data_IF_446345755797
#
_entry.id   IF_446345755797
#
_cell.length_a   1.000
_cell.length_b   1.000
_cell.length_c   1.000
_cell.angle_alpha   90.00
_cell.angle_beta   90.00
_cell.angle_gamma   90.00
#
_symmetry.space_group_name_H-M   'P 1'
#
loop_
_entity.id
_entity.type
_entity.pdbx_description
1 polymer ?
#
# COMPACT_ATOMS: atom_id res chain seq x y z
N UNK A 1 30.97 17.17 19.67
CA UNK A 1 29.68 16.64 19.25
C UNK A 1 29.95 17.64 17.24
N UNK A 2 30.94 16.98 16.58
CA UNK A 2 30.74 17.54 15.27
C UNK A 2 29.73 17.72 14.54
N UNK A 3 28.98 18.66 14.22
CA UNK A 3 27.46 19.17 13.89
C UNK A 3 27.95 18.56 12.03
N UNK A 4 27.81 17.59 11.72
CA UNK A 4 27.81 16.98 10.30
C UNK A 4 26.83 17.72 9.63
N UNK A 5 27.82 19.07 8.76
CA UNK A 5 26.85 19.74 8.03
C UNK A 5 26.25 18.61 6.12
N UNK A 6 24.94 18.38 6.47
CA UNK A 6 24.18 17.56 5.54
C UNK A 6 23.12 17.81 4.55
N UNK A 7 23.47 17.96 3.20
CA UNK A 7 22.63 18.60 2.55
C UNK A 7 21.06 17.42 2.17
N UNK A 8 20.51 18.31 2.30
CA UNK A 8 19.13 17.25 1.92
C UNK A 8 18.23 17.84 0.75
N UNK A 9 18.09 16.25 0.04
CA UNK A 9 17.78 16.69 -1.02
C UNK A 9 16.25 15.59 -1.12
N UNK A 10 14.88 16.44 -1.43
CA UNK A 10 13.57 15.34 -1.37
C UNK A 10 12.73 15.90 -3.24
N UNK A 11 12.49 14.46 -3.38
CA UNK A 11 11.34 15.08 -4.36
C UNK A 11 10.15 13.48 -4.12
N UNK A 12 8.97 13.88 -4.42
CA UNK A 12 7.92 13.14 -4.63
C UNK A 12 7.20 13.41 -6.04
N UNK A 13 6.65 12.12 -6.71
CA UNK A 13 5.60 12.34 -7.73
C UNK A 13 4.69 11.53 -7.36
N UNK A 14 2.99 12.03 -7.62
CA UNK A 14 2.44 11.20 -7.14
C UNK A 14 1.10 11.50 -8.00
N UNK A 15 0.47 10.34 -8.65
CA UNK A 15 -0.76 10.70 -9.40
C UNK A 15 -1.36 9.65 -9.13
N UNK A 16 -2.81 10.28 -9.29
CA UNK A 16 -4.23 9.40 -8.82
C UNK A 16 -4.90 9.57 -10.32
N UNK A 17 -5.62 8.37 -10.51
CA UNK A 17 -6.05 7.82 -11.72
C UNK A 17 -7.26 6.89 -11.51
N UNK A 18 -8.90 7.41 -11.77
CA UNK A 18 -9.71 6.15 -11.90
C UNK A 18 -9.84 5.72 -13.10
N UNK A 19 -9.07 4.19 -13.75
CA UNK A 19 -9.31 3.95 -15.07
C UNK A 19 -10.85 3.44 -15.38
N UNK A 20 -11.55 3.05 -14.40
CA UNK A 20 -13.10 3.40 -14.63
C UNK A 20 -13.88 4.24 -15.40
N UNK A 21 -13.50 5.38 -14.91
CA UNK A 21 -13.83 6.31 -15.87
C UNK A 21 -13.60 6.76 -17.24
N UNK A 22 -12.66 6.26 -17.90
CA UNK A 22 -12.77 5.87 -19.39
C UNK A 22 -13.78 4.80 -19.86
N UNK A 23 -14.17 4.05 -18.54
CA UNK A 23 -14.77 3.25 -19.29
C UNK A 23 -16.37 2.71 -19.17
N UNK A 24 -16.91 3.84 -19.44
CA UNK A 24 -18.13 5.08 -19.36
C UNK A 24 -18.60 4.36 -18.08
N UNK A 25 -18.73 4.63 -16.91
CA UNK A 25 -19.18 4.42 -15.72
C UNK A 25 -20.96 4.09 -15.59
N UNK A 26 -21.19 5.41 -16.05
CA UNK A 26 -22.54 5.02 -16.56
C UNK A 26 -23.71 3.88 -17.03
N UNK A 27 -22.09 2.97 -17.68
CA UNK A 27 -22.95 1.78 -18.39
C UNK A 27 -22.53 0.97 -17.71
N UNK A 28 -21.27 0.73 -17.29
CA UNK A 28 -20.53 0.06 -16.77
C UNK A 28 -20.36 -0.97 -15.19
N UNK A 29 -20.40 0.68 -14.43
CA UNK A 29 -20.55 0.39 -13.02
C UNK A 29 -19.11 0.06 -12.46
N UNK A 30 -18.01 -0.12 -13.96
CA UNK A 30 -16.62 -0.16 -12.94
C UNK A 30 -16.08 0.92 -12.41
N UNK A 31 -15.45 0.71 -11.60
CA UNK A 31 -14.70 1.73 -10.64
C UNK A 31 -13.30 1.07 -10.07
N UNK A 32 -11.93 2.01 -11.01
CA UNK A 32 -10.64 1.35 -10.69
C UNK A 32 -9.68 2.84 -10.31
N UNK A 33 -9.54 2.76 -8.94
CA UNK A 33 -8.89 3.67 -8.60
C UNK A 33 -7.55 3.11 -8.76
N UNK A 34 -6.59 3.67 -9.19
CA UNK A 34 -4.66 3.80 -9.05
C UNK A 34 -4.43 4.67 -8.78
N UNK A 35 -3.66 4.39 -7.50
CA UNK A 35 -2.91 5.48 -6.95
C UNK A 35 -1.44 5.01 -7.22
N UNK A 36 -0.52 6.02 -7.60
CA UNK A 36 0.96 6.21 -7.76
C UNK A 36 1.83 6.73 -7.66
N UNK A 37 3.03 6.84 -6.60
CA UNK A 37 3.74 7.91 -6.19
C UNK A 37 4.89 7.37 -6.02
N UNK A 38 6.21 8.20 -6.36
CA UNK A 38 6.95 8.20 -6.00
C UNK A 38 8.18 8.81 -5.07
N UNK A 39 8.68 8.75 -4.08
CA UNK A 39 9.66 9.58 -3.65
C UNK A 39 10.88 9.10 -3.11
N UNK A 40 11.77 10.30 -3.48
CA UNK A 40 13.25 10.36 -3.02
C UNK A 40 14.12 11.04 -2.26
N UNK A 41 14.78 10.58 -1.11
CA UNK A 41 15.20 11.53 0.18
C UNK A 41 17.10 10.90 -0.33
N UNK A 42 17.95 12.37 -0.67
CA UNK A 42 19.31 12.05 -0.68
C UNK A 42 19.54 13.14 -0.10
N UNK A 43 20.48 12.50 1.37
CA UNK A 43 21.78 13.10 1.82
C UNK A 43 23.00 12.87 1.56
N UNK A 44 23.40 14.01 1.57
CA UNK A 44 24.75 14.74 0.83
C UNK A 44 25.35 14.87 2.08
N UNK A 45 26.94 13.83 2.27
CA UNK A 45 27.25 13.83 3.06
C UNK A 45 28.48 15.34 3.08
N UNK A 46 28.99 15.91 3.94
CA UNK A 46 30.11 17.00 4.42
C UNK A 46 31.18 16.70 3.65
N UNK A 47 31.79 15.48 4.54
CA UNK A 47 32.92 14.49 4.33
C UNK A 47 32.39 13.48 3.65
N UNK A 48 33.86 13.03 3.17
CA UNK A 48 33.26 11.82 2.51
C UNK A 48 33.33 10.67 3.21
N UNK A 49 32.93 9.95 3.11
CA UNK A 49 32.71 8.69 4.11
C UNK A 49 33.47 7.65 4.33
N UNK A 50 34.81 7.43 3.12
CA UNK A 50 35.64 6.40 2.72
C UNK A 50 37.09 7.25 3.33
N UNK A 51 37.08 8.62 3.51
CA UNK A 51 37.81 9.54 3.62
C UNK A 51 37.55 10.40 4.50
N UNK A 52 37.16 10.60 6.11
CA UNK A 52 36.74 11.72 6.69
C UNK A 52 37.41 13.41 6.56
N UNK A 53 39.00 12.59 6.68
CA UNK A 53 39.50 14.03 6.77
C UNK A 53 39.41 14.98 5.24
N UNK A 54 38.65 14.20 4.39
CA UNK A 54 38.71 15.47 2.85
C UNK A 54 37.00 15.85 2.91
N UNK A 55 36.85 16.98 2.54
CA UNK A 55 35.07 17.28 1.92
C UNK A 55 34.80 16.95 1.07
N UNK A 56 33.80 16.23 0.69
CA UNK A 56 33.07 14.95 -0.48
C UNK A 56 32.77 16.07 -1.22
N UNK A 57 32.68 17.88 -1.54
CA UNK A 57 33.31 18.66 -2.96
C UNK A 57 34.50 18.22 -3.22
N UNK A 58 35.87 18.60 -2.55
CA UNK A 58 37.01 18.24 -2.87
C UNK A 58 37.33 17.29 -3.30
N UNK A 59 36.91 15.67 -2.64
CA UNK A 59 37.21 14.52 -3.34
C UNK A 59 36.50 14.00 -4.64
N UNK A 60 34.80 14.79 -4.99
CA UNK A 60 34.86 14.85 -6.19
C UNK A 60 35.38 15.75 -7.51
N UNK A 61 36.43 16.63 -6.70
CA UNK A 61 37.46 17.74 -7.54
C UNK A 61 38.68 16.94 -8.42
N UNK A 62 38.88 15.49 -7.57
CA UNK A 62 40.08 15.07 -7.98
C UNK A 62 40.00 13.77 -8.44
N UNK A 63 39.01 13.28 -8.72
CA UNK A 63 38.38 12.60 -9.89
C UNK A 63 38.43 13.10 -11.07
N UNK A 64 38.93 12.41 -12.14
CA UNK A 64 38.98 12.71 -13.28
C UNK A 64 37.67 12.16 -14.32
N UNK A 65 37.32 11.00 -13.86
CA UNK A 65 36.50 10.62 -14.72
C UNK A 65 35.22 10.44 -13.87
N UNK A 66 34.08 10.97 -15.12
CA UNK A 66 33.14 11.26 -14.23
C UNK A 66 32.27 10.01 -14.31
N UNK A 67 32.97 8.52 -14.30
CA UNK A 67 32.05 7.59 -14.06
C UNK A 67 32.35 7.21 -13.07
N UNK A 68 33.73 7.61 -12.31
CA UNK A 68 34.10 7.24 -10.87
C UNK A 68 33.78 8.41 -9.80
N UNK A 69 33.05 9.87 -10.27
CA UNK A 69 32.53 10.43 -9.69
C UNK A 69 30.85 10.24 -9.34
N UNK A 70 30.35 9.53 -10.23
CA UNK A 70 29.01 9.33 -9.90
C UNK A 70 28.90 7.77 -9.34
N UNK A 71 29.89 7.15 -9.55
CA UNK A 71 30.07 5.74 -8.31
C UNK A 71 30.52 6.45 -6.86
N UNK A 72 31.13 7.17 -7.27
CA UNK A 72 31.88 8.25 -5.53
C UNK A 72 30.54 8.63 -5.41
N UNK A 73 29.62 9.51 -5.58
CA UNK A 73 28.53 10.06 -5.56
C UNK A 73 27.19 8.80 -4.95
N UNK A 74 26.99 7.95 -5.54
CA UNK A 74 26.40 6.79 -5.62
C UNK A 74 26.37 6.03 -3.85
N UNK A 75 28.01 6.26 -3.96
CA UNK A 75 28.65 5.58 -2.69
C UNK A 75 28.67 6.15 -1.57
N UNK A 76 28.61 7.69 -1.34
CA UNK A 76 28.82 8.22 -0.28
C UNK A 76 27.50 9.14 0.11
N UNK A 77 26.55 9.02 -0.93
CA UNK A 77 25.09 9.58 -0.29
C UNK A 77 24.25 8.50 0.65
N UNK A 78 23.39 9.00 1.20
CA UNK A 78 22.27 8.27 1.79
C UNK A 78 21.07 8.30 1.03
N UNK A 79 20.87 7.58 0.10
CA UNK A 79 19.33 7.79 -0.86
C UNK A 79 18.64 6.09 -0.25
N UNK A 80 17.15 7.17 0.09
CA UNK A 80 16.40 6.26 0.16
C UNK A 80 15.07 6.52 -0.82
N UNK A 81 14.76 5.46 -1.43
CA UNK A 81 13.56 5.65 -2.53
C UNK A 81 12.37 4.75 -2.40
N UNK A 82 11.34 5.72 -2.23
CA UNK A 82 9.98 4.40 -2.10
C UNK A 82 9.05 4.92 -3.05
N UNK A 83 8.57 3.76 -3.80
CA UNK A 83 7.58 3.40 -4.98
C UNK A 83 6.69 2.87 -4.16
N UNK A 84 5.33 3.28 -4.39
CA UNK A 84 4.23 2.84 -3.90
C UNK A 84 3.24 2.65 -5.26
N UNK A 85 2.73 1.60 -5.06
CA UNK A 85 1.31 1.41 -6.43
C UNK A 85 0.46 1.07 -5.81
N UNK A 86 -1.22 1.47 -5.73
CA UNK A 86 -1.79 0.86 -5.11
C UNK A 86 -3.24 1.11 -5.71
N UNK A 87 -4.18 -0.53 -6.00
CA UNK A 87 -5.57 -0.39 -6.68
C UNK A 87 -6.45 -0.48 -5.08
N UNK A 88 -6.83 0.72 -4.80
CA UNK A 88 -7.99 -0.05 -3.73
C UNK A 88 -9.14 0.31 -4.14
N UNK A 89 -10.31 -0.90 -3.51
CA UNK A 89 -11.75 -0.80 -3.24
C UNK A 89 -12.04 -0.85 -5.30
N UNK A 90 -11.44 -1.46 -6.18
CA UNK A 90 -11.63 -2.48 -7.78
C UNK A 90 -12.95 -3.02 -7.08
N UNK A 91 -14.04 -2.30 -7.90
CA UNK A 91 -15.27 -3.09 -7.78
C UNK A 91 -16.39 -2.75 -8.98
N UNK A 92 -17.17 -3.14 -9.26
CA UNK A 92 -18.25 -3.31 -9.91
C UNK A 92 -19.56 -2.32 -9.64
N UNK A 93 -19.65 -1.35 -9.19
CA UNK A 93 -21.35 -0.88 -8.84
C UNK A 93 -22.07 -1.90 -9.92
N UNK A 94 -23.45 -1.57 -9.00
CA UNK A 94 -24.66 -2.08 -9.86
C UNK A 94 -25.23 -1.20 -10.73
N UNK A 95 -25.56 -1.19 -11.77
CA UNK A 95 -25.93 -0.35 -12.73
C UNK A 95 -27.72 -0.94 -13.18
N UNK A 96 -28.40 0.15 -12.70
CA UNK A 96 -30.20 -0.28 -13.16
C UNK A 96 -30.80 -0.84 -11.74
N UNK A 97 -32.05 -1.15 -11.95
CA UNK A 97 -32.73 -1.39 -11.29
C UNK A 97 -32.88 -3.12 -11.24
N UNK A 98 -31.91 -4.10 -11.65
CA UNK A 98 -32.15 -5.51 -10.83
C UNK A 98 -32.09 -5.65 -9.33
N UNK A 99 -32.64 -6.68 -8.99
CA UNK A 99 -32.69 -7.45 -7.76
C UNK A 99 -31.39 -7.89 -7.66
N UNK A 100 -31.01 -7.78 -6.26
CA UNK A 100 -29.26 -8.27 -6.09
C UNK A 100 -29.40 -9.32 -5.69
N UNK A 101 -28.36 -10.17 -6.83
CA UNK A 101 -28.42 -11.76 -6.00
C UNK A 101 -27.01 -12.01 -5.64
N UNK A 102 -27.24 -13.09 -4.51
CA UNK A 102 -25.60 -13.26 -4.39
C UNK A 102 -24.48 -13.94 -4.68
N UNK A 103 -24.53 -14.30 -6.12
CA UNK A 103 -23.96 -14.51 -6.93
C UNK A 103 -23.29 -13.06 -7.83
N UNK A 104 -23.73 -11.97 -7.61
CA UNK A 104 -23.57 -11.11 -8.50
C UNK A 104 -21.86 -10.61 -8.38
N UNK A 105 -21.29 -10.30 -9.27
CA UNK A 105 -20.36 -10.04 -9.24
C UNK A 105 -19.83 -7.80 -8.31
N UNK A 106 -20.73 -7.83 -8.44
CA UNK A 106 -21.22 -5.93 -7.61
C UNK A 106 -21.62 -6.72 -5.91
N UNK A 107 -21.23 -7.64 -5.89
CA UNK A 107 -20.96 -7.98 -4.43
C UNK A 107 -19.59 -8.24 -3.53
N UNK A 108 -18.59 -8.40 -5.30
CA UNK A 108 -17.22 -8.30 -5.20
C UNK A 108 -16.38 -6.81 -4.51
N UNK A 109 -15.52 -6.91 -4.50
CA UNK A 109 -14.58 -5.96 -4.10
C UNK A 109 -12.92 -6.28 -3.83
N UNK A 110 -12.02 -5.95 -4.67
CA UNK A 110 -10.87 -6.56 -4.77
C UNK A 110 -9.87 -5.16 -4.69
N UNK A 111 -8.64 -5.15 -3.70
CA UNK A 111 -7.48 -4.28 -3.63
C UNK A 111 -6.18 -4.77 -3.27
N UNK A 112 -5.27 -4.41 -4.17
CA UNK A 112 -3.72 -4.14 -4.49
C UNK A 112 -3.00 -3.36 -4.07
N UNK A 113 -2.00 -3.43 -3.13
CA UNK A 113 -1.15 -2.71 -3.17
C UNK A 113 0.78 -3.13 -3.02
N UNK A 114 1.44 -2.37 -3.31
CA UNK A 114 2.62 -2.80 -3.76
C UNK A 114 3.54 -1.53 -3.81
N UNK A 115 4.46 -2.07 -2.37
CA UNK A 115 5.36 -1.19 -1.94
C UNK A 115 6.86 -1.42 -2.18
N UNK A 116 7.63 -0.63 -3.08
CA UNK A 116 9.15 -0.90 -2.70
C UNK A 116 9.92 0.05 -2.49
N UNK A 117 10.50 -0.37 -1.57
CA UNK A 117 11.62 0.95 -0.92
C UNK A 117 12.85 0.75 -1.33
N UNK A 118 13.89 1.66 -1.66
CA UNK A 118 15.39 0.84 -1.93
C UNK A 118 16.15 2.14 -1.53
N UNK A 119 17.20 1.28 -0.87
CA UNK A 119 18.18 1.82 0.57
C UNK A 119 19.34 1.69 -0.16
N UNK A 120 20.63 2.74 -0.17
CA UNK A 120 21.65 2.83 -0.49
C UNK A 120 22.68 3.33 0.57
N UNK A 121 24.06 3.24 0.82
CA UNK A 121 24.98 4.53 1.82
C UNK A 121 26.03 4.20 1.61
N UNK A 122 27.25 4.79 2.76
CA UNK A 122 28.37 4.42 2.27
C UNK A 122 28.44 3.08 2.94
N UNK A 123 27.38 2.49 3.72
CA UNK A 123 27.44 0.98 4.73
C UNK A 123 26.58 -0.10 3.84
N UNK A 124 25.62 0.16 3.06
CA UNK A 124 24.91 -0.61 2.47
C UNK A 124 25.10 -0.29 0.66
N UNK A 125 25.36 -1.72 0.43
CA UNK A 125 25.75 -1.59 -1.36
C UNK A 125 23.93 -1.08 -1.79
N UNK A 126 22.95 -2.10 -1.46
CA UNK A 126 22.05 -1.72 -1.25
C UNK A 126 20.88 -2.40 -0.74
N UNK A 127 20.08 -2.00 -0.37
CA UNK A 127 18.81 -2.96 0.61
C UNK A 127 17.51 -2.62 -0.32
N UNK A 128 16.90 -3.75 -0.51
CA UNK A 128 15.66 -3.29 -1.16
C UNK A 128 14.46 -4.25 -0.07
N UNK A 129 13.21 -3.35 0.00
CA UNK A 129 12.37 -4.58 0.69
C UNK A 129 10.80 -4.19 -0.06
N UNK A 130 9.98 -4.90 -0.19
CA UNK A 130 9.06 -5.09 -1.10
C UNK A 130 7.99 -5.54 -0.19
N UNK A 131 7.02 -4.81 -0.39
CA UNK A 131 5.94 -5.66 0.02
C UNK A 131 4.70 -5.68 -0.60
N UNK A 132 3.59 -6.55 -1.08
CA UNK A 132 2.61 -7.09 -1.67
C UNK A 132 0.88 -7.22 -0.73
N UNK A 133 0.24 -6.45 -0.82
CA UNK A 133 -0.51 -7.33 -0.36
C UNK A 133 -2.04 -6.88 -1.43
N UNK A 134 -2.56 -8.12 -1.10
CA UNK A 134 -3.78 -8.15 -1.71
C UNK A 134 -5.30 -8.74 -1.41
N UNK A 135 -6.12 -8.16 -1.10
CA UNK A 135 -7.68 -8.02 -0.49
C UNK A 135 -8.52 -8.29 -1.44
N UNK A 136 -9.36 -9.14 -1.03
CA UNK A 136 -10.19 -9.60 -1.81
C UNK A 136 -11.57 -9.42 -0.22
N UNK A 137 -13.01 -8.41 -0.90
CA UNK A 137 -13.69 -8.58 0.27
C UNK A 137 -15.41 -8.91 -0.74
N UNK A 138 -15.97 -9.63 -0.14
CA UNK A 138 -17.88 -10.21 -0.53
C UNK A 138 -18.46 -9.59 0.35
N UNK A 139 -19.36 -8.68 0.02
CA UNK A 139 -20.86 -8.19 0.84
C UNK A 139 -21.67 -8.41 -0.18
N UNK A 140 -22.82 -8.81 0.39
CA UNK A 140 -24.11 -9.38 0.15
C UNK A 140 -25.28 -8.45 1.00
N UNK A 141 -26.06 -7.68 0.92
CA UNK A 141 -27.24 -7.24 1.85
C UNK A 141 -28.72 -7.76 1.05
N UNK A 142 -29.45 -8.18 1.78
CA UNK A 142 -30.70 -8.73 1.68
C UNK A 142 -31.30 -7.97 2.28
N UNK A 143 -32.96 -7.69 1.08
CA UNK A 143 -34.10 -7.07 1.85
C UNK A 143 -34.69 -8.40 2.96
N UNK A 144 -34.02 -8.33 3.94
CA UNK A 144 -34.86 -9.10 4.95
C UNK A 144 -36.42 -8.19 5.20
N UNK A 145 -37.05 -8.74 5.17
CA UNK A 145 -38.41 -8.38 5.49
C UNK A 145 -38.58 -8.69 7.51
N UNK A 146 -38.82 -7.50 8.31
CA UNK A 146 -39.43 -7.94 9.38
C UNK A 146 -40.69 -8.47 9.30
N UNK A 147 -40.77 -9.47 10.42
CA UNK A 147 -41.94 -10.62 10.57
C UNK A 147 -42.61 -9.55 12.38
N UNK A 148 -43.50 -9.28 11.99
CA UNK A 148 -44.43 -8.59 12.89
C UNK A 148 -45.52 -9.71 13.50
N UNK A 149 -45.36 -11.03 14.22
CA UNK A 149 -46.64 -12.38 14.13
C UNK A 149 -47.95 -11.29 14.82
N UNK A 150 -47.53 -10.54 15.97
CA UNK A 150 -48.63 -10.06 16.67
C UNK A 150 -49.22 -8.73 16.15
N UNK A 151 -49.14 -8.15 15.15
CA UNK A 151 -48.97 -6.44 14.61
C UNK A 151 -50.98 -6.52 14.18
N UNK A 152 -51.38 -7.52 13.88
CA UNK A 152 -53.04 -7.90 13.46
C UNK A 152 -53.33 -8.64 14.70
N UNK A 153 -52.77 -8.99 15.98
CA UNK A 153 -54.00 -9.75 17.31
C UNK A 153 -54.76 -8.59 17.82
N UNK A 154 -56.12 -8.74 17.64
CA UNK A 154 -56.71 -8.18 18.11
C UNK A 154 -56.86 -7.75 19.90
N UNK A 155 -56.41 -9.30 20.18
CA UNK A 155 -56.26 -9.46 21.91
C UNK A 155 -54.82 -8.23 22.79
N UNK A 156 -54.06 -8.32 21.67
CA UNK A 156 -53.14 -7.52 21.60
C UNK A 156 -53.57 -6.03 21.62
N UNK A 157 -54.53 -5.54 21.65
CA UNK A 157 -55.00 -3.77 21.46
C UNK A 157 -55.26 -3.53 22.99
N UNK A 158 -54.91 -4.14 23.94
CA UNK A 158 -54.47 -3.26 25.06
C UNK A 158 -53.36 -2.67 25.32
N UNK A 159 -53.27 -1.42 26.05
CA UNK A 159 -51.95 -0.65 25.88
C UNK A 159 -50.53 -1.59 27.15
N UNK A 160 -51.42 -2.40 28.11
CA UNK A 160 -50.30 -3.24 28.60
C UNK A 160 -49.97 -4.22 28.06
N UNK A 161 -50.31 -4.64 26.61
CA UNK A 161 -50.02 -5.39 25.54
C UNK A 161 -49.00 -4.89 24.47
N UNK A 162 -48.85 -3.75 24.52
CA UNK A 162 -48.16 -3.21 23.70
C UNK A 162 -46.82 -3.77 23.18
N UNK A 163 -45.96 -4.00 24.44
CA UNK A 163 -44.63 -4.53 24.16
C UNK A 163 -44.79 -6.21 23.31
N UNK A 164 -46.07 -6.97 23.01
CA UNK A 164 -46.15 -8.33 22.48
C UNK A 164 -46.48 -7.76 21.34
N UNK A 165 -47.42 -6.99 21.15
CA UNK A 165 -47.62 -6.24 19.30
C UNK A 165 -46.78 -5.71 19.20
N UNK A 166 -45.72 -4.99 19.31
CA UNK A 166 -44.33 -4.61 18.74
C UNK A 166 -43.41 -5.24 18.56
N UNK A 167 -43.48 -6.32 19.29
CA UNK A 167 -42.82 -7.62 18.91
C UNK A 167 -42.42 -7.82 17.48
N UNK A 168 -41.27 -7.92 17.09
CA UNK A 168 -40.25 -7.69 16.04
C UNK A 168 -39.07 -8.85 14.98
N UNK A 169 -38.96 -9.11 14.80
CA UNK A 169 -37.61 -10.03 13.88
C UNK A 169 -37.50 -10.47 12.69
N UNK A 170 -36.25 -10.23 12.18
CA UNK A 170 -36.04 -10.28 11.02
C UNK A 170 -35.06 -12.00 11.01
N UNK A 171 -35.75 -12.63 10.05
CA UNK A 171 -35.49 -14.25 9.92
C UNK A 171 -34.62 -14.96 9.55
N UNK A 172 -33.76 -13.78 8.57
CA UNK A 172 -32.43 -13.56 8.12
C UNK A 172 -31.67 -12.76 8.18
N UNK A 173 -30.39 -12.85 8.21
CA UNK A 173 -29.52 -11.86 8.34
C UNK A 173 -29.80 -10.43 7.26
N UNK A 174 -29.13 -9.28 7.77
CA UNK A 174 -29.87 -7.89 6.74
C UNK A 174 -28.66 -7.98 6.02
N UNK A 175 -27.26 -8.78 5.87
CA UNK A 175 -26.07 -8.49 5.52
C UNK A 175 -24.78 -9.77 5.39
N UNK A 176 -24.42 -9.93 5.19
CA UNK A 176 -23.29 -11.63 4.73
C UNK A 176 -22.30 -10.68 4.04
N UNK A 177 -20.83 -10.53 5.31
CA UNK A 177 -19.84 -9.98 4.70
C UNK A 177 -18.89 -11.31 4.78
N UNK A 178 -17.90 -11.35 4.24
CA UNK A 178 -16.61 -12.01 4.07
C UNK A 178 -15.48 -11.24 3.35
N UNK A 179 -14.12 -11.09 4.28
CA UNK A 179 -12.99 -10.55 3.60
C UNK A 179 -11.75 -11.57 3.65
N UNK A 180 -10.77 -11.71 2.65
CA UNK A 180 -9.72 -12.40 2.90
C UNK A 180 -8.46 -11.38 2.56
N UNK A 181 -7.32 -11.56 3.33
CA UNK A 181 -6.07 -10.48 2.70
C UNK A 181 -5.03 -11.54 3.01
N UNK A 182 -3.97 -11.37 1.62
CA UNK A 182 -2.88 -12.32 1.72
C UNK A 182 -1.64 -10.35 1.79
N UNK A 183 -0.90 -11.31 2.59
CA UNK A 183 0.55 -10.40 2.86
C UNK A 183 1.50 -10.85 2.16
N UNK A 184 2.55 -10.56 1.64
CA UNK A 184 3.90 -10.95 1.51
C UNK A 184 4.82 -10.21 1.01
N UNK A 185 6.05 -10.23 1.86
CA UNK A 185 7.26 -9.08 1.77
C UNK A 185 8.55 -9.78 1.01
N UNK A 186 9.17 -9.20 0.68
CA UNK A 186 10.77 -9.92 0.13
C UNK A 186 11.39 -8.93 0.81
N UNK A 187 12.93 -9.20 1.36
CA UNK A 187 13.84 -8.33 1.86
C UNK A 187 15.08 -8.86 1.45
N UNK A 188 15.91 -8.04 0.65
CA UNK A 188 17.13 -8.41 0.22
C UNK A 188 18.14 -6.94 0.78
N UNK A 189 19.58 -7.95 1.38
CA UNK A 189 20.42 -6.38 1.88
C UNK A 189 21.86 -7.02 1.31
N UNK A 190 22.66 -6.37 0.54
CA UNK A 190 23.89 -6.22 0.66
C UNK A 190 24.47 -5.00 1.12
N UNK A 191 25.29 -5.91 1.93
CA UNK A 191 26.94 -4.77 2.96
C UNK A 191 27.51 -4.41 2.02
N UNK A 192 28.36 -3.40 2.04
CA UNK A 192 29.41 -2.90 1.05
C UNK A 192 30.72 -2.82 1.92
N UNK A 193 31.91 -3.58 1.06
CA UNK A 193 33.06 -4.44 1.49
C UNK A 193 33.87 -2.87 1.56
N UNK A 194 34.23 -2.74 3.11
CA UNK A 194 35.39 -1.44 3.55
C UNK A 194 36.62 -2.36 3.50
N UNK A 195 37.15 -3.56 3.51
CA UNK A 195 38.14 -3.75 3.78
C UNK A 195 38.74 -3.91 2.46
N UNK A 196 40.33 -3.92 2.56
CA UNK A 196 41.29 -3.96 1.45
C UNK A 196 41.26 -5.24 0.88
N UNK A 197 40.48 -6.28 1.63
CA UNK A 197 40.61 -7.96 0.76
C UNK A 197 39.60 -7.69 -0.12
N UNK A 198 39.60 -9.14 -0.75
CA UNK A 198 39.02 -9.64 -1.81
C UNK A 198 37.90 -10.68 -1.14
N UNK A 199 37.25 -9.78 0.05
CA UNK A 199 36.02 -10.69 0.74
C UNK A 199 34.68 -10.31 0.14
N UNK A 200 34.20 -11.16 -0.75
CA UNK A 200 33.21 -11.09 -1.01
C UNK A 200 31.79 -11.50 -0.31
N UNK A 201 31.29 -9.98 0.02
CA UNK A 201 30.00 -10.01 0.65
C UNK A 201 28.71 -10.43 0.35
N UNK A 202 28.41 -11.50 0.37
CA UNK A 202 27.05 -12.32 -0.08
C UNK A 202 25.55 -11.67 0.36
N UNK A 203 24.64 -11.26 -0.25
CA UNK A 203 23.33 -10.77 0.07
C UNK A 203 22.48 -11.50 0.78
N UNK A 204 22.06 -10.90 1.95
CA UNK A 204 21.06 -11.83 2.68
C UNK A 204 19.73 -11.36 2.07
N UNK A 205 18.94 -12.49 2.29
CA UNK A 205 17.25 -12.51 2.19
C UNK A 205 16.25 -13.09 2.85
N UNK A 206 15.00 -12.12 3.06
CA UNK A 206 14.57 -13.08 3.93
C UNK A 206 13.12 -12.84 3.24
N UNK A 207 11.76 -13.75 3.40
CA UNK A 207 10.97 -13.80 2.59
C UNK A 207 9.65 -14.00 4.01
N UNK A 208 8.59 -13.33 3.73
CA UNK A 208 7.53 -13.58 4.91
C UNK A 208 6.44 -14.16 4.01
N UNK A 209 5.32 -15.05 4.53
CA UNK A 209 3.88 -14.98 3.66
C UNK A 209 2.68 -15.22 4.87
N UNK A 210 1.56 -14.23 4.65
CA UNK A 210 0.76 -14.25 6.20
C UNK A 210 -0.46 -14.21 4.95
#
# INVERSE_FOLDING_TARGET
TDSKMESNGFYNISTDIDLGKFMAPQKTGITIPIHYDVNQTTITPEYNPFDPDVKFKNALEIVESQAEKDSLKTAARDIVKQTNFNVTNLRKNRVGKKKPHFWDIENFNASYAYTKQEQRNSDIEYAIDKSYRGGLGYTYSTNAKNIQPFAKAKWASSPYLQLIKDFNFYYMPKSFSFSTEMYRQYQEQKLRNKSSGDIIIKPTYAKNWD
#
